data_IF_385688401726
#
_entry.id   IF_385688401726
#
_cell.length_a   1.000
_cell.length_b   1.000
_cell.length_c   1.000
_cell.angle_alpha   90.00
_cell.angle_beta   90.00
_cell.angle_gamma   90.00
#
_symmetry.space_group_name_H-M   'P 1'
#
loop_
_entity.id
_entity.type
_entity.pdbx_description
1 polymer ?
#
# COMPACT_ATOMS: atom_id res chain seq x y z
N UNK A 1 -27.53 -4.53 -6.18
CA UNK A 1 -26.57 -5.50 -6.77
C UNK A 1 -25.70 -4.34 -7.55
N UNK A 2 -24.77 -4.09 -7.46
CA UNK A 2 -23.83 -2.63 -8.34
C UNK A 2 -23.71 -3.30 -9.33
N UNK A 3 -23.49 -4.60 -9.77
CA UNK A 3 -22.86 -5.10 -11.18
C UNK A 3 -23.85 -4.70 -12.44
N UNK A 4 -25.30 -3.90 -12.03
CA UNK A 4 -26.04 -3.19 -12.99
C UNK A 4 -26.01 -1.36 -13.08
N UNK A 5 -25.22 -1.14 -11.88
CA UNK A 5 -25.21 0.19 -11.66
C UNK A 5 -25.39 1.13 -13.41
N UNK A 6 -24.37 1.07 -13.77
CA UNK A 6 -23.26 1.59 -14.76
C UNK A 6 -24.44 1.70 -15.88
N UNK A 7 -25.00 0.36 -16.50
CA UNK A 7 -25.90 0.36 -17.31
C UNK A 7 -26.93 0.65 -17.23
N UNK A 8 -27.71 0.71 -15.78
CA UNK A 8 -28.97 1.46 -15.44
C UNK A 8 -28.58 2.93 -15.93
N UNK A 9 -28.17 3.72 -15.19
CA UNK A 9 -27.50 4.61 -15.23
C UNK A 9 -27.35 5.40 -17.03
N UNK A 10 -26.52 4.11 -17.94
CA UNK A 10 -26.52 4.81 -18.80
C UNK A 10 -28.16 4.72 -19.70
N UNK A 11 -28.69 3.63 -19.71
CA UNK A 11 -29.89 3.66 -20.10
C UNK A 11 -30.88 4.76 -19.70
N UNK A 12 -30.79 5.45 -18.48
CA UNK A 12 -31.65 6.50 -18.02
C UNK A 12 -31.03 7.86 -18.11
N UNK A 13 -29.73 7.74 -18.24
CA UNK A 13 -29.56 9.37 -18.49
C UNK A 13 -28.40 9.21 -19.71
N UNK A 14 -28.80 8.91 -20.48
CA UNK A 14 -28.45 8.60 -22.41
C UNK A 14 -26.57 9.13 -22.38
N UNK A 15 -26.23 8.94 -21.36
CA UNK A 15 -24.19 9.04 -21.11
C UNK A 15 -23.75 8.42 -21.76
N UNK A 16 -23.20 8.75 -22.42
CA UNK A 16 -21.62 7.61 -22.74
C UNK A 16 -21.11 7.10 -21.95
N UNK A 17 -20.97 5.48 -21.43
CA UNK A 17 -20.77 4.85 -20.69
C UNK A 17 -19.16 3.85 -21.13
N UNK A 18 -18.09 4.50 -20.15
CA UNK A 18 -16.85 4.14 -20.76
C UNK A 18 -16.33 3.04 -19.46
N UNK A 19 -15.69 1.93 -20.16
CA UNK A 19 -15.35 1.06 -19.12
C UNK A 19 -14.12 0.58 -19.48
N UNK A 20 -13.16 0.41 -18.61
CA UNK A 20 -11.80 0.20 -18.63
C UNK A 20 -11.21 -0.55 -17.12
N UNK A 21 -11.16 -1.25 -17.86
CA UNK A 21 -10.85 -2.67 -16.39
C UNK A 21 -8.94 -2.32 -15.91
N UNK A 22 -8.01 -2.02 -17.08
CA UNK A 22 -6.72 -1.80 -16.30
C UNK A 22 -6.72 -0.14 -16.74
N UNK A 23 -6.36 0.76 -15.66
CA UNK A 23 -5.90 2.21 -16.05
C UNK A 23 -4.73 2.62 -15.95
N UNK A 24 -3.86 1.55 -15.57
CA UNK A 24 -2.24 1.36 -15.35
C UNK A 24 -1.50 0.31 -16.21
N UNK A 25 -0.88 1.59 -17.03
CA UNK A 25 0.34 0.31 -17.95
C UNK A 25 1.17 1.14 -18.38
N UNK A 26 2.32 0.16 -18.95
CA UNK A 26 3.86 -0.01 -18.91
C UNK A 26 3.69 1.21 -20.51
N UNK A 27 4.46 2.12 -20.72
CA UNK A 27 4.91 2.68 -21.71
C UNK A 27 5.13 1.54 -23.18
N UNK A 28 4.27 1.94 -24.01
CA UNK A 28 4.02 1.50 -25.68
C UNK A 28 2.97 0.44 -25.57
N UNK A 29 2.36 0.31 -24.33
CA UNK A 29 1.34 -0.92 -24.30
C UNK A 29 0.29 -0.57 -25.14
N UNK A 30 -1.07 -1.45 -25.48
CA UNK A 30 -1.62 -1.36 -25.93
C UNK A 30 -2.91 -1.57 -25.06
N UNK A 31 -3.88 -0.35 -24.51
CA UNK A 31 -5.13 0.08 -23.65
C UNK A 31 -5.85 -0.53 -24.75
N UNK A 32 -7.05 -0.93 -24.19
CA UNK A 32 -8.61 -1.55 -24.54
C UNK A 32 -9.49 -0.68 -23.57
N UNK A 33 -10.61 -0.73 -24.25
CA UNK A 33 -11.68 -0.22 -23.60
C UNK A 33 -12.98 -0.67 -23.72
N UNK A 34 -14.07 -0.47 -23.00
CA UNK A 34 -15.29 -1.11 -24.15
C UNK A 34 -16.25 0.24 -23.63
N UNK A 35 -17.07 0.34 -24.38
CA UNK A 35 -18.23 1.96 -24.30
C UNK A 35 -19.45 1.17 -24.98
N UNK A 36 -20.43 1.83 -24.54
CA UNK A 36 -22.01 1.90 -24.65
C UNK A 36 -22.17 3.16 -24.61
N UNK A 37 -22.52 3.43 -25.92
CA UNK A 37 -22.88 5.24 -27.26
C UNK A 37 -23.62 5.08 -27.95
N UNK A 38 -24.28 5.74 -28.20
CA UNK A 38 -25.16 5.84 -29.42
C UNK A 38 -24.24 6.70 -30.99
N UNK A 39 -23.36 6.27 -31.61
CA UNK A 39 -23.18 6.87 -32.88
C UNK A 39 -21.77 7.76 -32.38
N UNK A 40 -21.19 6.56 -31.42
CA UNK A 40 -19.90 7.85 -30.20
C UNK A 40 -18.75 8.37 -31.17
N UNK A 41 -18.10 9.83 -30.78
CA UNK A 41 -17.16 10.50 -31.51
C UNK A 41 -16.08 9.93 -30.18
N UNK A 42 -14.93 9.59 -30.70
CA UNK A 42 -14.00 9.52 -29.47
C UNK A 42 -12.63 10.07 -30.03
N UNK A 43 -12.00 10.56 -29.27
CA UNK A 43 -10.41 11.41 -28.95
C UNK A 43 -9.94 10.82 -27.87
N UNK A 44 -8.50 10.59 -28.09
CA UNK A 44 -7.99 10.16 -26.99
C UNK A 44 -6.81 10.98 -26.95
N UNK A 45 -5.81 11.77 -25.94
CA UNK A 45 -5.03 12.83 -26.14
C UNK A 45 -4.17 12.50 -25.07
N UNK A 46 -2.51 12.58 -25.11
CA UNK A 46 -1.57 12.31 -24.04
C UNK A 46 -1.62 14.13 -23.94
N UNK A 47 -0.76 14.00 -21.84
CA UNK A 47 -0.72 15.41 -21.95
C UNK A 47 -0.42 16.82 -22.44
N UNK A 48 0.82 16.49 -23.69
CA UNK A 48 1.00 17.51 -24.42
C UNK A 48 0.08 18.31 -25.63
N UNK A 49 -1.27 17.11 -25.09
CA UNK A 49 -2.36 17.35 -26.13
C UNK A 49 -2.28 16.92 -27.50
N UNK A 50 -1.48 15.94 -27.64
CA UNK A 50 -1.07 15.44 -28.86
C UNK A 50 -2.27 14.33 -28.82
N UNK A 51 -3.43 14.50 -30.03
CA UNK A 51 -4.00 13.28 -30.37
C UNK A 51 -3.23 12.18 -31.01
N UNK A 52 -3.88 11.06 -29.96
CA UNK A 52 -3.18 9.64 -31.11
C UNK A 52 -4.56 8.37 -31.32
N UNK A 53 -3.97 7.60 -32.47
CA UNK A 53 -4.71 7.07 -33.16
C UNK A 53 -5.71 6.19 -32.67
N UNK A 54 -6.87 6.19 -32.56
CA UNK A 54 -7.84 5.31 -31.75
C UNK A 54 -8.60 3.80 -33.27
N UNK A 55 -8.27 2.91 -32.55
CA UNK A 55 -8.83 1.41 -33.95
C UNK A 55 -10.26 1.37 -32.66
N UNK A 56 -11.53 1.72 -33.22
CA UNK A 56 -12.85 1.59 -32.62
C UNK A 56 -13.43 0.55 -33.86
N UNK A 57 -14.31 -0.46 -32.88
CA UNK A 57 -15.23 -1.37 -33.71
C UNK A 57 -16.35 -1.58 -32.98
N UNK A 58 -17.17 -1.88 -33.39
CA UNK A 58 -19.04 -1.86 -33.24
C UNK A 58 -18.56 -3.24 -32.73
N UNK A 59 -19.87 -3.80 -31.84
CA UNK A 59 -19.84 -5.18 -32.13
C UNK A 59 -21.11 -5.07 -31.47
N UNK A 60 -22.10 -4.96 -30.83
CA UNK A 60 -23.55 -5.32 -31.28
C UNK A 60 -23.92 -4.09 -29.85
N UNK A 61 -25.74 -3.82 -31.07
CA UNK A 61 -26.43 -2.16 -30.85
C UNK A 61 -25.29 -1.39 -30.45
N UNK A 62 -25.12 -0.62 -29.30
CA UNK A 62 -24.95 0.57 -29.61
C UNK A 62 -23.57 -0.02 -28.56
N UNK A 63 -22.54 -1.19 -28.46
CA UNK A 63 -21.21 -1.49 -28.09
C UNK A 63 -19.93 -1.18 -28.42
N UNK A 64 -19.41 -0.73 -28.34
CA UNK A 64 -17.59 -0.52 -28.87
C UNK A 64 -16.97 -1.21 -27.93
N UNK A 65 -16.32 -1.52 -29.07
CA UNK A 65 -14.51 -1.61 -28.26
C UNK A 65 -13.30 -0.59 -28.90
N UNK A 66 -12.86 -0.41 -27.95
CA UNK A 66 -11.92 1.12 -28.76
C UNK A 66 -10.05 -0.22 -28.02
N UNK A 67 -9.39 0.73 -29.11
CA UNK A 67 -7.85 0.28 -29.09
C UNK A 67 -7.12 1.32 -29.11
N UNK A 68 -6.19 1.54 -28.55
CA UNK A 68 -5.14 2.81 -28.30
C UNK A 68 -4.06 2.47 -27.92
N UNK A 69 -3.13 2.59 -28.98
CA UNK A 69 -1.31 2.62 -28.06
C UNK A 69 -1.08 3.36 -27.56
N UNK A 70 -0.77 3.10 -26.19
CA UNK A 70 -0.09 4.42 -25.34
C UNK A 70 1.68 4.58 -25.08
N UNK A 71 1.96 5.76 -25.65
CA UNK A 71 3.17 5.89 -25.77
C UNK A 71 3.98 5.94 -24.42
N UNK A 72 4.74 6.94 -24.48
CA UNK A 72 5.33 7.40 -23.13
C UNK A 72 4.93 7.69 -21.83
N UNK A 73 5.64 7.64 -20.61
CA UNK A 73 5.13 8.02 -19.80
C UNK A 73 4.33 9.35 -19.55
N UNK A 74 3.56 9.39 -18.58
CA UNK A 74 2.47 10.27 -18.47
C UNK A 74 0.66 9.68 -18.19
N UNK A 75 0.02 11.06 -18.29
CA UNK A 75 -1.47 10.94 -18.86
C UNK A 75 -2.22 10.87 -19.75
N UNK A 76 -3.22 9.80 -20.31
CA UNK A 76 -3.59 9.78 -20.89
C UNK A 76 -5.41 10.20 -21.15
N UNK A 77 -6.04 11.34 -21.61
CA UNK A 77 -7.47 11.10 -21.91
C UNK A 77 -8.37 10.75 -22.76
N UNK A 78 -8.76 9.49 -22.25
CA UNK A 78 -10.21 9.48 -23.45
C UNK A 78 -11.31 10.16 -23.19
N UNK A 79 -12.16 10.32 -24.38
CA UNK A 79 -12.85 11.76 -24.13
C UNK A 79 -13.79 11.02 -25.01
N UNK A 80 -15.20 10.80 -24.71
CA UNK A 80 -16.37 10.21 -25.87
C UNK A 80 -17.47 11.24 -25.72
N UNK A 81 -17.74 11.67 -27.16
CA UNK A 81 -18.80 12.33 -27.15
C UNK A 81 -20.20 11.70 -28.00
N UNK A 82 -21.27 11.43 -27.31
CA UNK A 82 -22.23 11.05 -27.98
C UNK A 82 -23.89 12.03 -28.05
N UNK A 83 -24.24 12.71 -28.67
CA UNK A 83 -24.82 13.67 -29.05
C UNK A 83 -24.68 14.99 -28.28
N UNK A 84 -24.72 15.38 -27.44
CA UNK A 84 -24.64 16.42 -26.62
C UNK A 84 -23.74 16.30 -25.17
N UNK A 85 -23.73 14.86 -24.93
CA UNK A 85 -22.75 14.29 -23.76
C UNK A 85 -21.69 14.00 -24.13
N UNK A 86 -20.87 14.40 -23.00
CA UNK A 86 -19.26 13.84 -22.77
C UNK A 86 -19.33 13.14 -21.50
N UNK A 87 -18.54 11.67 -22.29
CA UNK A 87 -17.43 11.22 -20.56
C UNK A 87 -16.18 11.17 -20.96
N UNK A 88 -15.56 11.15 -19.52
CA UNK A 88 -14.04 11.07 -19.81
C UNK A 88 -13.56 9.97 -18.92
N UNK A 89 -12.46 9.37 -19.62
CA UNK A 89 -11.46 8.88 -18.92
C UNK A 89 -10.11 8.99 -18.85
N UNK A 90 -9.71 8.43 -17.96
CA UNK A 90 -7.84 8.57 -17.42
C UNK A 90 -6.94 7.26 -17.35
N UNK A 91 -6.15 7.16 -18.25
CA UNK A 91 -5.11 5.95 -18.12
C UNK A 91 -4.03 6.82 -17.70
N UNK A 92 -3.23 6.08 -16.74
CA UNK A 92 -2.17 6.64 -16.03
C UNK A 92 -0.92 5.55 -16.91
N UNK A 93 0.22 6.00 -17.73
CA UNK A 93 1.49 4.93 -18.25
C UNK A 93 2.43 5.54 -17.12
N UNK A 94 2.70 4.98 -16.57
CA UNK A 94 4.36 4.66 -15.25
C UNK A 94 5.55 4.98 -16.12
N UNK A 95 5.96 5.03 -15.44
CA UNK A 95 7.55 4.94 -15.66
C UNK A 95 8.28 3.80 -15.00
N UNK A 96 9.13 3.05 -15.65
CA UNK A 96 9.54 1.66 -15.72
C UNK A 96 10.15 1.72 -14.05
N UNK A 97 9.89 0.73 -12.96
CA UNK A 97 9.13 1.13 -11.58
C UNK A 97 11.17 0.67 -11.11
N UNK A 98 12.14 0.61 -11.82
CA UNK A 98 13.05 1.00 -11.41
C UNK A 98 13.70 2.00 -11.40
N UNK A 99 12.84 3.09 -12.40
CA UNK A 99 12.82 4.42 -12.32
C UNK A 99 12.32 4.68 -11.28
N UNK A 100 10.82 4.54 -10.74
CA UNK A 100 10.34 5.29 -9.50
C UNK A 100 11.12 4.73 -8.58
N UNK A 101 11.75 3.45 -7.93
CA UNK A 101 12.43 2.95 -6.87
C UNK A 101 13.79 3.88 -7.00
N UNK A 102 14.33 4.29 -7.52
CA UNK A 102 15.49 5.24 -7.84
C UNK A 102 15.24 6.44 -7.16
N UNK A 103 14.25 7.34 -7.86
CA UNK A 103 13.58 8.36 -7.92
C UNK A 103 13.25 8.28 -6.11
N UNK A 104 12.19 7.65 -5.92
CA UNK A 104 11.89 7.95 -4.31
C UNK A 104 13.17 7.62 -3.53
N UNK A 105 14.39 7.02 -3.55
CA UNK A 105 15.51 7.17 -3.17
C UNK A 105 16.41 8.33 -3.16
N UNK A 106 16.27 9.05 -4.28
CA UNK A 106 16.92 10.13 -4.86
C UNK A 106 15.73 11.47 -4.02
N UNK A 107 14.92 11.29 -4.09
CA UNK A 107 13.99 12.07 -3.37
C UNK A 107 14.27 12.13 -1.35
N UNK A 108 14.32 10.81 -1.18
CA UNK A 108 14.70 10.56 0.33
C UNK A 108 15.85 11.57 0.46
N UNK A 109 16.74 11.24 -0.09
CA UNK A 109 17.98 12.19 0.43
C UNK A 109 17.93 13.95 0.08
N UNK A 110 17.42 14.00 -1.10
CA UNK A 110 16.87 15.73 -1.11
C UNK A 110 16.45 16.40 -0.86
N UNK A 111 15.25 15.43 -0.24
CA UNK A 111 13.82 16.01 1.42
C UNK A 111 14.18 15.48 2.07
N UNK A 112 15.37 16.09 3.51
CA UNK A 112 15.70 15.40 4.97
C UNK A 112 14.88 14.60 5.42
N UNK A 113 14.83 13.90 5.96
CA UNK A 113 13.79 13.32 6.88
C UNK A 113 13.95 13.37 8.43
N UNK A 114 12.76 13.54 8.77
CA UNK A 114 13.11 14.96 10.03
C UNK A 114 12.60 13.56 11.65
N UNK A 115 13.69 13.80 12.41
CA UNK A 115 13.56 13.20 14.09
C UNK A 115 12.79 13.95 14.73
N UNK A 116 11.29 13.93 14.03
CA UNK A 116 9.84 14.36 14.80
C UNK A 116 9.27 13.36 16.17
N UNK A 117 7.68 13.74 15.67
CA UNK A 117 7.46 13.08 16.88
C UNK A 117 6.60 11.58 15.87
N UNK A 118 6.56 11.90 14.62
CA UNK A 118 5.53 10.88 13.74
C UNK A 118 6.42 10.28 12.71
N UNK A 119 6.94 8.95 12.67
CA UNK A 119 7.78 8.19 12.21
C UNK A 119 7.63 8.60 10.58
N UNK A 120 6.46 8.93 10.05
CA UNK A 120 5.98 9.96 8.52
C UNK A 120 7.11 10.53 7.98
N UNK A 121 7.71 11.40 9.21
CA UNK A 121 8.63 11.97 8.57
C UNK A 121 9.92 11.46 8.11
N UNK A 122 10.12 10.49 8.47
CA UNK A 122 11.29 9.48 8.18
C UNK A 122 11.35 8.30 7.21
N UNK A 123 9.53 8.04 6.66
CA UNK A 123 9.34 7.15 5.74
C UNK A 123 10.24 6.64 4.67
N UNK A 124 11.03 8.33 4.04
CA UNK A 124 11.55 7.75 2.63
C UNK A 124 12.46 7.24 2.66
N UNK A 125 13.09 6.68 4.35
CA UNK A 125 14.47 5.31 4.34
C UNK A 125 13.73 4.25 3.59
N UNK A 126 12.57 3.60 4.10
CA UNK A 126 12.05 3.00 3.09
C UNK A 126 12.13 2.71 1.85
N UNK A 127 11.87 3.33 0.88
CA UNK A 127 12.36 3.47 -0.29
C UNK A 127 13.78 3.56 -0.54
N UNK A 128 14.71 4.24 0.45
CA UNK A 128 15.82 4.43 0.19
C UNK A 128 16.86 2.63 0.43
N UNK A 129 16.60 2.25 1.62
CA UNK A 129 16.95 1.01 1.81
C UNK A 129 16.04 -0.73 0.72
N UNK A 130 15.19 -0.25 0.47
CA UNK A 130 14.74 -0.95 -0.53
C UNK A 130 15.30 -1.01 -2.06
N UNK A 131 15.37 0.47 -2.60
CA UNK A 131 16.16 0.77 -3.59
C UNK A 131 17.71 -0.04 -3.47
N UNK A 132 18.30 0.50 -2.12
CA UNK A 132 19.66 0.22 -2.44
C UNK A 132 20.07 -1.10 -2.41
N UNK A 133 19.04 -2.21 -2.05
CA UNK A 133 19.12 -3.71 -2.17
C UNK A 133 18.73 -4.33 -3.92
N UNK A 134 18.46 -4.05 -4.67
CA UNK A 134 17.60 -3.67 -6.09
C UNK A 134 18.34 -3.14 -6.97
N UNK A 135 18.85 -2.11 -6.90
CA UNK A 135 19.53 -1.15 -7.71
C UNK A 135 20.79 -0.26 -6.80
N UNK A 136 21.63 -1.08 -6.18
CA UNK A 136 22.73 0.13 -5.71
C UNK A 136 23.31 0.93 -5.88
N UNK A 137 23.70 1.92 -5.30
CA UNK A 137 24.47 2.99 -5.72
C UNK A 137 25.09 3.11 -4.00
N UNK A 138 26.50 3.06 -4.27
CA UNK A 138 27.18 3.06 -3.30
C UNK A 138 27.49 4.62 -2.74
N UNK A 139 27.64 5.71 -3.63
CA UNK A 139 27.39 6.86 -3.22
C UNK A 139 26.26 7.70 -1.97
N UNK A 140 24.99 7.22 -3.02
CA UNK A 140 23.93 7.47 -2.46
C UNK A 140 23.58 6.71 -1.13
N UNK A 141 23.44 5.30 -1.25
CA UNK A 141 23.57 4.02 -0.29
C UNK A 141 23.97 4.60 0.88
N UNK A 142 25.24 5.15 1.07
CA UNK A 142 26.46 5.38 2.07
C UNK A 142 25.70 6.13 2.83
N UNK A 143 25.66 7.69 1.61
CA UNK A 143 24.92 8.91 2.48
C UNK A 143 23.59 8.69 3.22
N UNK A 144 22.59 7.95 2.87
CA UNK A 144 21.43 7.43 3.38
C UNK A 144 21.34 6.97 4.54
N UNK A 145 22.39 5.69 4.38
CA UNK A 145 22.58 5.06 5.38
C UNK A 145 23.15 5.75 6.84
N UNK A 146 24.76 6.65 6.48
CA UNK A 146 24.69 7.47 7.58
C UNK A 146 23.67 8.37 8.08
N UNK A 147 22.85 8.96 6.84
CA UNK A 147 21.66 10.00 7.73
C UNK A 147 21.03 9.26 8.58
N UNK A 148 20.35 7.87 8.07
CA UNK A 148 19.52 7.57 8.76
C UNK A 148 19.84 6.87 10.86
N UNK A 149 21.66 6.35 10.96
CA UNK A 149 22.39 5.98 11.90
C UNK A 149 22.40 7.50 12.58
N UNK A 150 22.82 8.40 12.03
CA UNK A 150 22.45 9.87 13.01
C UNK A 150 21.02 10.39 13.23
N UNK A 151 20.01 9.96 12.75
CA UNK A 151 18.37 10.41 12.72
C UNK A 151 17.89 9.22 14.06
N UNK A 152 18.71 7.84 13.51
CA UNK A 152 18.53 7.00 14.97
C UNK A 152 18.62 7.21 16.44
N UNK A 153 20.29 7.24 16.25
CA UNK A 153 20.95 7.77 17.16
C UNK A 153 20.32 8.77 18.25
N UNK A 154 19.62 9.77 17.58
CA UNK A 154 18.39 11.31 17.99
C UNK A 154 17.47 10.66 18.73
N UNK A 155 16.90 9.63 18.16
CA UNK A 155 15.56 9.06 18.27
C UNK A 155 16.03 7.97 19.89
N UNK A 156 16.82 6.97 19.78
CA UNK A 156 16.69 5.85 20.47
C UNK A 156 17.91 6.28 21.73
N UNK A 157 18.14 5.42 22.61
CA UNK A 157 19.05 5.28 23.28
C UNK A 157 19.97 4.66 23.00
N UNK A 158 21.55 4.78 23.10
CA UNK A 158 22.36 3.83 22.33
C UNK A 158 22.81 2.42 22.87
N UNK A 159 22.31 2.33 24.25
CA UNK A 159 22.69 1.00 25.42
C UNK A 159 21.37 0.04 25.49
N UNK A 160 20.54 0.84 25.97
CA UNK A 160 19.35 0.22 25.86
C UNK A 160 18.46 0.16 24.73
N UNK A 161 18.42 0.40 23.71
CA UNK A 161 17.95 0.72 22.43
C UNK A 161 16.34 0.54 22.33
N UNK A 162 15.91 1.79 23.34
CA UNK A 162 14.90 2.15 23.57
C UNK A 162 14.33 3.61 22.62
N UNK A 163 12.83 4.08 22.54
CA UNK A 163 12.93 5.35 21.93
C UNK A 163 13.31 6.33 23.08
N UNK A 164 13.89 7.14 22.84
CA UNK A 164 14.03 8.63 23.90
C UNK A 164 12.77 9.63 23.88
N UNK A 165 11.58 9.37 22.90
CA UNK A 165 10.42 10.51 22.74
C UNK A 165 9.50 9.73 22.33
N UNK A 166 8.22 10.24 22.62
CA UNK A 166 6.86 9.93 22.36
C UNK A 166 6.79 8.14 22.42
N UNK A 167 7.33 7.67 23.52
CA UNK A 167 7.18 5.85 23.78
C UNK A 167 6.26 5.78 23.35
N UNK A 168 4.95 6.13 23.60
CA UNK A 168 3.64 5.40 23.44
C UNK A 168 3.05 5.13 22.36
N UNK A 169 3.76 6.28 21.34
CA UNK A 169 3.61 6.04 19.81
C UNK A 169 4.16 4.68 19.03
N UNK A 170 3.52 3.58 19.26
CA UNK A 170 4.31 2.81 18.87
C UNK A 170 4.55 2.30 17.15
N UNK A 171 3.54 3.34 16.83
CA UNK A 171 3.89 2.77 15.18
C UNK A 171 5.04 3.21 14.81
N UNK A 172 5.82 4.53 15.54
CA UNK A 172 7.25 4.84 15.50
C UNK A 172 8.24 3.80 15.44
N UNK A 173 8.06 2.92 16.50
CA UNK A 173 8.83 1.60 17.35
C UNK A 173 8.52 1.06 15.87
N UNK A 174 7.70 0.60 15.55
CA UNK A 174 7.03 -0.85 14.52
C UNK A 174 7.66 -0.13 13.29
N UNK A 175 7.82 1.06 12.96
CA UNK A 175 8.28 1.57 11.28
C UNK A 175 9.55 1.11 11.54
N UNK A 176 10.38 1.93 12.76
CA UNK A 176 12.08 1.86 12.59
C UNK A 176 12.45 0.32 12.66
N UNK A 177 11.77 -0.53 13.24
CA UNK A 177 12.22 -1.72 13.45
C UNK A 177 11.87 -2.44 11.67
N UNK A 178 11.14 -2.14 10.87
CA UNK A 178 10.66 -2.18 9.53
C UNK A 178 12.48 -1.93 8.58
N UNK A 179 12.40 -1.00 8.86
CA UNK A 179 13.44 0.16 8.29
C UNK A 179 14.89 -0.41 8.56
N UNK A 180 15.01 -0.90 9.94
CA UNK A 180 16.31 -1.72 10.25
C UNK A 180 16.13 -2.72 9.37
N UNK A 181 15.12 -3.57 9.28
CA UNK A 181 14.74 -4.97 8.62
C UNK A 181 15.41 -4.59 7.19
N UNK A 182 14.97 -3.44 6.45
CA UNK A 182 15.21 -3.24 4.89
C UNK A 182 17.12 -2.67 4.85
N UNK A 183 17.12 -2.42 5.94
CA UNK A 183 18.62 -1.82 5.79
C UNK A 183 20.03 -3.07 6.06
N UNK A 184 19.64 -3.65 7.13
CA UNK A 184 20.30 -5.31 7.11
C UNK A 184 19.79 -5.91 5.86
N UNK A 185 18.52 -6.08 5.07
CA UNK A 185 18.90 -6.63 3.76
C UNK A 185 18.96 -6.55 2.80
N UNK A 186 19.53 -5.16 2.58
CA UNK A 186 20.50 -4.07 1.63
C UNK A 186 22.01 -4.23 1.83
N UNK A 187 22.30 -4.76 3.44
CA UNK A 187 23.51 -3.95 3.33
C UNK A 187 24.77 -5.19 4.12
N UNK A 188 23.48 -6.17 4.58
CA UNK A 188 24.31 -7.28 5.81
C UNK A 188 24.88 -6.69 7.06
N UNK A 189 24.28 -5.79 7.54
CA UNK A 189 25.39 -5.40 8.63
C UNK A 189 24.18 -6.05 10.12
N UNK A 190 24.42 -7.26 10.58
CA UNK A 190 24.20 -7.40 11.65
C UNK A 190 23.32 -6.67 12.85
N UNK A 191 24.54 -5.48 13.26
CA UNK A 191 24.24 -4.84 14.14
C UNK A 191 22.62 -4.23 14.05
N UNK A 192 22.31 -3.99 12.54
CA UNK A 192 20.70 -3.37 12.34
C UNK A 192 20.16 -4.36 12.91
N UNK A 193 19.87 -5.52 12.40
CA UNK A 193 19.46 -6.11 12.58
C UNK A 193 18.96 -6.71 14.17
N UNK A 194 19.80 -6.51 15.20
CA UNK A 194 20.40 -6.49 16.83
C UNK A 194 19.52 -5.47 17.09
N UNK A 195 19.32 -4.17 16.65
CA UNK A 195 18.97 -2.59 17.07
C UNK A 195 17.30 -3.17 16.82
N UNK A 196 16.99 -4.10 15.62
CA UNK A 196 15.42 -4.46 15.42
C UNK A 196 15.05 -5.07 16.51
N UNK A 197 15.76 -6.36 16.82
CA UNK A 197 15.31 -7.29 17.43
C UNK A 197 14.69 -6.32 19.23
N UNK A 198 15.91 -5.70 19.37
CA UNK A 198 15.91 -5.60 20.44
C UNK A 198 14.51 -4.16 20.72
N UNK A 199 14.88 -3.72 19.70
CA UNK A 199 13.41 -2.68 19.68
C UNK A 199 11.99 -3.62 19.34
N UNK A 200 11.92 -4.87 19.05
CA UNK A 200 10.87 -5.57 19.24
C UNK A 200 10.58 -5.99 20.43
N UNK A 201 11.54 -6.27 21.17
CA UNK A 201 11.63 -6.92 22.69
C UNK A 201 11.20 -6.17 23.07
N UNK A 202 11.24 -4.96 23.46
CA UNK A 202 10.79 -3.93 23.80
C UNK A 202 9.35 -3.10 23.94
N UNK A 203 8.49 -3.20 22.46
CA UNK A 203 7.72 -2.95 22.12
C UNK A 203 6.75 -3.96 22.71
N UNK A 204 7.40 -5.18 22.14
CA UNK A 204 6.46 -6.34 22.96
C UNK A 204 5.92 -6.40 24.46
N UNK A 205 6.97 -5.99 25.42
CA UNK A 205 7.20 -5.82 26.50
C UNK A 205 6.34 -4.70 27.20
N UNK A 206 6.48 -3.56 26.37
CA UNK A 206 5.66 -2.16 27.09
C UNK A 206 4.00 -2.16 26.26
N UNK A 207 4.04 -3.11 24.81
CA UNK A 207 2.88 -2.19 24.23
C UNK A 207 2.31 -3.67 23.92
N UNK A 208 1.92 -4.82 24.50
CA UNK A 208 1.37 -5.91 24.20
C UNK A 208 0.86 -6.51 25.65
N UNK A 209 -0.79 -6.93 25.48
CA UNK A 209 -1.44 -6.79 26.12
C UNK A 209 -1.95 -8.65 26.31
N UNK A 210 -2.43 -9.39 27.17
CA UNK A 210 -2.62 -11.22 26.96
C UNK A 210 -3.50 -11.24 26.40
N UNK A 211 -4.67 -10.16 25.55
CA UNK A 211 -5.04 -10.22 24.00
C UNK A 211 -4.48 -10.69 23.11
N UNK A 212 -2.95 -10.49 23.43
CA UNK A 212 -2.53 -10.33 22.15
C UNK A 212 -2.55 -9.08 21.41
N UNK A 213 -3.33 -8.34 21.75
CA UNK A 213 -3.01 -7.42 20.56
C UNK A 213 -1.87 -5.92 21.64
N UNK A 214 -1.15 -5.23 20.50
CA UNK A 214 -0.68 -4.12 20.52
C UNK A 214 -1.51 -2.84 21.04
N UNK A 215 -1.19 -2.16 22.02
CA UNK A 215 -2.11 -1.08 22.29
C UNK A 215 -0.79 0.05 22.56
N UNK A 216 -1.54 1.37 22.00
CA UNK A 216 -1.04 2.72 22.51
C UNK A 216 -2.00 3.19 23.59
N UNK A 217 -1.41 3.46 24.98
CA UNK A 217 -2.44 3.80 26.59
C UNK A 217 -3.44 2.87 26.09
N UNK A 218 -4.81 2.98 25.92
CA UNK A 218 -5.85 2.42 25.79
C UNK A 218 -6.67 1.84 25.01
N UNK A 219 -6.16 1.85 23.49
CA UNK A 219 -6.64 1.52 22.52
C UNK A 219 -6.01 0.58 21.96
N UNK A 220 -6.39 -0.50 20.88
CA UNK A 220 -6.12 -1.61 20.23
C UNK A 220 -5.25 -0.59 19.06
N UNK A 221 -4.30 -0.80 18.93
CA UNK A 221 -3.71 -0.12 17.81
C UNK A 221 -2.95 -1.20 16.94
N UNK A 222 -3.04 -2.63 17.57
CA UNK A 222 -2.52 -3.78 15.72
C UNK A 222 -3.01 -3.18 14.70
N UNK A 223 -4.19 -2.58 14.60
CA UNK A 223 -5.16 -2.21 13.28
C UNK A 223 -4.44 -0.79 12.93
N UNK A 224 -3.68 -0.10 13.28
CA UNK A 224 -2.94 1.65 12.59
C UNK A 224 -2.28 1.04 12.21
N UNK A 225 -1.72 1.79 11.14
CA UNK A 225 -0.30 1.66 10.26
C UNK A 225 -0.09 -0.48 10.15
N UNK A 226 0.80 -0.79 10.62
CA UNK A 226 0.73 -2.19 10.56
C UNK A 226 1.59 -2.68 11.32
N UNK A 227 1.79 -2.83 12.59
CA UNK A 227 2.87 -3.00 13.73
C UNK A 227 3.00 -4.59 13.70
N UNK A 228 2.03 -5.92 13.57
CA UNK A 228 2.46 -6.78 13.60
C UNK A 228 3.09 -7.44 12.40
N UNK A 229 2.89 -6.65 10.75
CA UNK A 229 3.95 -6.86 9.90
C UNK A 229 5.29 -6.60 10.28
N UNK A 230 5.64 -5.50 10.50
CA UNK A 230 7.36 -5.37 10.89
C UNK A 230 8.20 -6.05 11.86
N UNK A 231 7.61 -6.70 12.43
CA UNK A 231 7.67 -7.70 13.55
C UNK A 231 7.61 -8.89 12.80
N UNK A 232 6.76 -9.14 12.28
CA UNK A 232 6.49 -10.48 11.02
C UNK A 232 8.14 -10.44 9.84
N UNK A 233 7.91 -9.56 9.51
CA UNK A 233 9.35 -9.24 8.52
C UNK A 233 10.44 -9.80 9.59
N UNK A 234 10.61 -8.82 10.71
CA UNK A 234 11.78 -9.49 11.25
C UNK A 234 12.23 -11.15 12.00
N UNK A 235 10.83 -11.33 12.33
CA UNK A 235 10.93 -13.04 12.43
C UNK A 235 11.01 -13.51 11.85
N UNK A 236 11.03 -13.23 10.00
CA UNK A 236 11.08 -14.01 9.25
C UNK A 236 12.76 -14.31 9.13
N UNK A 237 12.96 -12.83 9.10
CA UNK A 237 14.95 -12.85 8.63
C UNK A 237 15.77 -13.47 10.02
N UNK A 238 15.32 -12.99 11.16
CA UNK A 238 15.77 -14.44 12.46
C UNK A 238 15.86 -15.51 12.42
N UNK A 239 14.53 -15.99 11.81
CA UNK A 239 14.51 -17.62 11.87
C UNK A 239 15.54 -18.05 10.48
N UNK A 240 15.49 -17.41 9.35
CA UNK A 240 16.75 -17.89 7.99
C UNK A 240 18.00 -17.68 9.39
N UNK A 241 18.74 -16.48 9.77
CA UNK A 241 19.70 -16.94 10.93
C UNK A 241 19.62 -17.62 11.73
N UNK A 242 18.47 -18.39 12.03
CA UNK A 242 18.29 -19.13 13.51
C UNK A 242 18.59 -20.57 13.20
N UNK A 243 18.93 -20.74 11.60
CA UNK A 243 19.16 -22.29 11.12
C UNK A 243 20.62 -22.61 11.66
N UNK A 244 21.11 -21.45 11.65
CA UNK A 244 22.78 -21.81 12.16
C UNK A 244 23.16 -20.78 13.43
N UNK A 245 22.47 -20.20 13.97
CA UNK A 245 22.67 -19.69 14.96
C UNK A 245 21.48 -20.32 16.48
N UNK A 246 21.69 -20.19 17.58
CA UNK A 246 20.34 -20.38 18.30
C UNK A 246 19.70 -19.36 19.10
N UNK A 247 20.69 -18.25 19.15
CA UNK A 247 20.25 -16.58 19.59
C UNK A 247 19.10 -16.03 18.39
N UNK A 248 19.55 -16.51 17.68
CA UNK A 248 18.69 -15.59 16.26
C UNK A 248 17.12 -16.53 16.55
N UNK A 249 17.55 -17.84 16.42
CA UNK A 249 16.33 -18.92 16.45
C UNK A 249 15.38 -18.23 17.97
N UNK A 250 16.02 -18.21 18.98
CA UNK A 250 15.10 -17.59 20.10
C UNK A 250 14.55 -16.66 19.39
N UNK A 251 15.18 -15.62 19.08
CA UNK A 251 14.31 -14.16 18.70
C UNK A 251 13.52 -14.50 17.95
N UNK A 252 13.73 -15.10 16.85
CA UNK A 252 12.84 -15.25 15.73
C UNK A 252 11.21 -15.96 16.48
N UNK A 253 11.46 -17.19 17.55
CA UNK A 253 10.33 -18.13 17.80
C UNK A 253 9.73 -16.71 18.69
N UNK A 254 10.02 -16.22 19.61
CA UNK A 254 9.46 -15.16 20.40
C UNK A 254 8.64 -13.73 19.44
N UNK A 255 9.56 -12.92 18.61
CA UNK A 255 8.95 -12.04 17.60
C UNK A 255 7.72 -12.46 17.24
N UNK A 256 8.11 -13.92 16.15
CA UNK A 256 6.84 -14.36 15.39
C UNK A 256 5.52 -14.93 15.87
N UNK A 257 5.79 -15.60 17.67
CA UNK A 257 4.70 -15.63 18.48
C UNK A 257 3.62 -14.47 18.77
N UNK A 258 4.52 -13.22 19.19
CA UNK A 258 4.00 -12.16 19.55
C UNK A 258 3.16 -11.48 18.19
N UNK A 259 4.41 -11.30 17.26
CA UNK A 259 3.32 -10.87 16.24
C UNK A 259 2.03 -11.66 15.73
N UNK A 260 2.10 -12.94 15.69
CA UNK A 260 1.15 -14.07 15.51
C UNK A 260 -0.28 -13.64 16.35
N UNK A 261 0.23 -13.66 17.64
CA UNK A 261 -0.95 -13.11 18.73
C UNK A 261 -1.89 -12.38 18.42
N UNK A 262 -0.89 -11.46 17.75
CA UNK A 262 -1.77 -9.80 17.64
C UNK A 262 -2.55 -10.06 15.88
N UNK A 263 -2.02 -10.89 15.06
CA UNK A 263 -3.07 -10.55 14.00
C UNK A 263 -3.93 -11.95 14.38
N UNK A 264 -3.64 -12.78 14.80
CA UNK A 264 -4.79 -13.98 15.36
C UNK A 264 -6.23 -12.80 16.60
N UNK A 265 -5.71 -11.99 17.18
CA UNK A 265 -6.46 -10.62 17.83
C UNK A 265 -7.48 -10.03 16.65
N UNK A 266 -6.45 -9.61 14.97
CA UNK A 266 -7.24 -8.99 14.43
C UNK A 266 -8.37 -9.65 13.56
N UNK A 267 -7.97 -11.08 13.66
CA UNK A 267 -8.69 -12.17 12.81
C UNK A 267 -10.10 -12.05 14.06
N UNK A 268 -10.11 -12.14 15.27
CA UNK A 268 -11.16 -12.21 15.93
C UNK A 268 -12.27 -11.11 16.10
N UNK A 269 -11.26 -9.94 15.77
CA UNK A 269 -12.09 -8.68 15.74
C UNK A 269 -12.69 -8.45 14.61
N UNK A 270 -13.10 -9.28 13.40
CA UNK A 270 -13.69 -9.40 12.83
C UNK A 270 -14.31 -8.23 11.37
N UNK A 271 -13.76 -7.05 11.65
CA UNK A 271 -13.94 -5.68 11.35
C UNK A 271 -14.42 -4.64 12.40
N UNK A 272 -14.32 -4.86 13.84
CA UNK A 272 -14.78 -4.20 14.55
C UNK A 272 -13.47 -3.59 15.15
N UNK A 273 -12.31 -2.77 14.63
CA UNK A 273 -11.45 -2.18 15.11
C UNK A 273 -11.59 -0.98 15.53
N UNK A 274 -10.48 -0.81 16.34
CA UNK A 274 -10.35 0.73 16.62
C UNK A 274 -9.02 1.50 16.38
N UNK A 275 -9.29 2.59 16.58
CA UNK A 275 -8.49 3.61 15.84
C UNK A 275 -7.87 4.86 16.44
N UNK A 276 -7.01 5.51 16.21
CA UNK A 276 -6.23 7.06 16.70
C UNK A 276 -7.52 7.86 17.00
N UNK A 277 -8.37 8.10 15.58
CA UNK A 277 -9.54 9.27 15.54
C UNK A 277 -10.84 8.76 15.75
N UNK A 278 -11.98 8.98 14.95
CA UNK A 278 -12.89 8.94 15.08
C UNK A 278 -13.50 7.28 14.72
N UNK A 279 -14.40 6.88 15.47
CA UNK A 279 -14.97 5.65 15.62
C UNK A 279 -15.63 5.25 14.31
N UNK A 280 -14.93 5.59 13.25
CA UNK A 280 -16.18 5.28 12.13
C UNK A 280 -15.16 4.72 10.70
N UNK A 281 -15.54 3.53 10.42
CA UNK A 281 -15.45 2.98 9.60
C UNK A 281 -14.74 3.36 8.65
N UNK A 282 -12.87 2.98 8.42
CA UNK A 282 -12.26 3.86 7.71
C UNK A 282 -11.39 3.34 6.99
N UNK A 283 -11.03 3.10 6.09
CA UNK A 283 -10.00 2.72 5.37
C UNK A 283 -8.72 2.28 6.06
N UNK A 284 -7.92 3.43 6.30
CA UNK A 284 -6.66 3.22 7.80
C UNK A 284 -6.83 1.52 7.99
N UNK A 285 -7.76 1.53 9.24
CA UNK A 285 -7.67 0.24 10.07
C UNK A 285 -8.07 -1.06 9.27
N UNK A 286 -8.91 -0.86 8.10
CA UNK A 286 -9.63 -2.18 7.31
C UNK A 286 -8.42 -2.65 6.43
N UNK A 287 -7.71 -1.60 5.68
CA UNK A 287 -6.04 -2.23 4.87
C UNK A 287 -5.22 -2.67 5.73
N UNK A 288 -4.96 -1.75 6.78
CA UNK A 288 -4.04 -1.90 7.70
C UNK A 288 -4.41 -3.52 8.76
N UNK A 289 -5.52 -4.01 8.67
CA UNK A 289 -5.98 -5.01 9.31
C UNK A 289 -5.65 -6.42 8.20
N UNK A 290 -6.60 -5.80 7.00
CA UNK A 290 -6.32 -6.55 5.84
C UNK A 290 -5.28 -7.49 5.30
N UNK A 291 -3.93 -6.49 5.21
CA UNK A 291 -2.83 -6.19 4.72
C UNK A 291 -2.08 -7.26 6.00
N UNK A 292 -1.75 -7.17 7.04
CA UNK A 292 -1.29 -8.11 8.43
C UNK A 292 -1.80 -9.47 8.55
N UNK A 293 -3.18 -9.55 8.19
CA UNK A 293 -3.55 -10.89 8.28
C UNK A 293 -3.12 -11.47 6.86
N UNK A 294 -3.45 -11.03 5.57
CA UNK A 294 -2.88 -11.22 4.54
C UNK A 294 -1.25 -12.19 4.58
N UNK A 295 -0.05 -11.32 5.15
CA UNK A 295 1.03 -11.57 5.24
C UNK A 295 1.00 -13.14 5.75
N UNK A 296 0.41 -12.79 7.36
CA UNK A 296 0.59 -14.15 7.84
C UNK A 296 0.37 -15.60 7.39
N UNK A 297 -0.98 -15.44 6.11
CA UNK A 297 -1.41 -16.32 5.50
C UNK A 297 -0.62 -16.71 4.46
N UNK A 298 0.13 -15.47 3.39
CA UNK A 298 1.44 -15.96 2.65
C UNK A 298 2.67 -16.34 3.57
N UNK A 299 3.21 -16.58 4.65
CA UNK A 299 4.20 -16.98 5.37
C UNK A 299 3.85 -18.20 5.93
N UNK A 300 2.32 -18.47 6.56
CA UNK A 300 1.87 -19.78 6.78
C UNK A 300 2.50 -21.18 5.70
N UNK A 301 2.88 -22.15 6.87
CA UNK A 301 2.94 -23.38 5.89
C UNK A 301 1.83 -24.54 6.08
N UNK A 302 1.41 -24.42 6.81
CA UNK A 302 0.47 -25.16 7.18
C UNK A 302 -1.17 -24.88 6.21
N UNK A 303 -1.22 -25.77 5.65
CA UNK A 303 -2.49 -25.14 4.51
C UNK A 303 -3.95 -24.92 5.13
N UNK A 304 -4.21 -25.74 6.52
CA UNK A 304 -5.19 -25.48 7.33
C UNK A 304 -4.77 -23.45 7.90
N UNK A 305 -4.05 -22.91 8.71
CA UNK A 305 -3.73 -22.13 8.89
C UNK A 305 -3.81 -21.16 7.84
N UNK A 306 -2.93 -21.40 6.39
CA UNK A 306 -3.07 -20.55 5.57
C UNK A 306 -4.30 -20.08 5.12
N UNK A 307 -5.65 -21.16 4.57
CA UNK A 307 -6.44 -21.25 4.41
C UNK A 307 -7.80 -20.26 5.37
N UNK A 308 -6.91 -20.57 6.70
CA UNK A 308 -8.05 -19.58 7.63
C UNK A 308 -7.57 -18.28 7.52
N UNK A 309 -6.54 -17.98 7.78
CA UNK A 309 -5.97 -16.50 7.76
C UNK A 309 -6.57 -15.68 5.79
N UNK A 310 -6.35 -16.72 4.98
CA UNK A 310 -6.86 -15.98 3.83
C UNK A 310 -8.19 -15.42 3.82
N UNK A 311 -9.28 -16.60 4.19
CA UNK A 311 -10.72 -16.03 4.45
C UNK A 311 -11.23 -15.28 5.31
N UNK A 312 -10.02 -15.03 6.32
CA UNK A 312 -10.11 -13.91 7.17
C UNK A 312 -9.77 -12.66 6.57
N UNK A 313 -8.78 -12.29 5.68
CA UNK A 313 -8.13 -11.01 5.56
C UNK A 313 -9.36 -10.96 4.06
N UNK A 314 -9.92 -11.57 3.51
CA UNK A 314 -10.59 -11.63 2.18
C UNK A 314 -11.95 -10.99 3.00
N UNK A 315 -12.61 -11.38 4.01
CA UNK A 315 -13.45 -10.93 4.36
C UNK A 315 -13.65 -9.98 4.84
N UNK A 316 -12.44 -9.56 4.97
CA UNK A 316 -12.05 -7.75 6.02
C UNK A 316 -11.90 -7.43 4.91
N UNK A 317 -11.17 -7.45 3.33
CA UNK A 317 -10.75 -6.96 1.95
C UNK A 317 -12.05 -6.47 1.84
N UNK A 318 -13.12 -7.42 0.87
CA UNK A 318 -14.04 -6.92 0.86
C UNK A 318 -15.42 -6.60 1.45
N UNK A 319 -15.27 -5.88 2.30
CA UNK A 319 -15.83 -5.21 3.08
C UNK A 319 -15.33 -4.00 2.88
N UNK A 320 -14.06 -3.96 2.77
CA UNK A 320 -13.64 -2.49 2.16
C UNK A 320 -14.09 -1.65 1.09
N UNK A 321 -14.58 -2.69 -0.23
CA UNK A 321 -15.07 -2.21 -1.45
C UNK A 321 -15.70 -1.22 -1.09
N UNK A 322 -16.53 -0.91 -0.58
CA UNK A 322 -17.45 0.64 -0.22
C UNK A 322 -16.59 2.26 0.10
N UNK A 323 -14.99 1.39 0.38
CA UNK A 323 -14.46 2.61 0.02
C UNK A 323 -13.24 3.12 -0.57
N UNK A 324 -13.39 1.77 -1.52
CA UNK A 324 -11.86 1.83 -3.03
C UNK A 324 -12.87 2.56 -3.71
N UNK A 325 -11.70 3.31 -4.82
CA UNK A 325 -12.23 3.38 -6.05
C UNK A 325 -12.04 2.47 -7.16
N UNK A 326 -13.29 1.47 -6.58
CA UNK A 326 -13.08 0.57 -8.07
C UNK A 326 -13.64 0.37 -9.28
N UNK A 327 -14.25 1.37 -9.36
CA UNK A 327 -15.00 1.30 -10.67
C UNK A 327 -14.75 2.83 -11.41
N UNK A 328 -14.09 3.84 -10.97
CA UNK A 328 -13.64 4.75 -11.63
C UNK A 328 -13.07 4.86 -12.88
N UNK A 329 -13.29 5.08 -13.97
CA UNK A 329 -12.42 4.94 -14.96
C UNK A 329 -11.22 6.30 -15.33
N UNK A 330 -10.66 6.28 -14.11
CA UNK A 330 -9.65 7.65 -14.11
C UNK A 330 -8.48 7.02 -13.34
N UNK A 331 -7.76 6.71 -13.82
CA UNK A 331 -5.97 5.93 -13.50
C UNK A 331 -5.34 6.58 -11.89
N UNK A 332 -5.71 7.82 -12.02
CA UNK A 332 -5.33 8.76 -11.17
C UNK A 332 -5.78 8.20 -9.62
N UNK A 333 -7.15 7.66 -9.29
CA UNK A 333 -7.68 7.31 -8.31
C UNK A 333 -7.73 6.20 -8.16
N UNK A 334 -7.62 5.19 -9.28
CA UNK A 334 -8.74 4.10 -9.47
C UNK A 334 -7.84 2.71 -8.50
N UNK A 335 -8.71 1.77 -7.73
CA UNK A 335 -8.05 1.57 -7.06
C UNK A 335 -7.57 1.98 -5.14
N UNK A 336 -7.82 3.59 -5.24
CA UNK A 336 -7.04 4.48 -4.42
C UNK A 336 -8.38 4.04 -3.34
N UNK A 337 -8.09 4.54 -1.86
CA UNK A 337 -8.91 4.10 -1.21
C UNK A 337 -9.56 5.81 -0.98
N UNK A 338 -10.86 6.02 -0.01
CA UNK A 338 -11.10 7.54 -0.14
C UNK A 338 -11.48 7.40 1.39
N UNK A 339 -10.53 8.46 1.00
CA UNK A 339 -10.07 9.34 2.45
C UNK A 339 -10.28 10.89 2.68
N UNK A 340 -10.26 11.36 3.89
CA UNK A 340 -10.84 12.82 4.32
C UNK A 340 -10.17 13.58 5.16
N UNK A 341 -9.50 13.06 6.14
CA UNK A 341 -9.22 14.08 7.31
C UNK A 341 -7.51 14.02 7.28
N UNK A 342 -6.75 13.64 6.61
CA UNK A 342 -5.56 13.27 6.49
C UNK A 342 -4.72 14.76 6.13
N UNK A 343 -5.38 15.73 5.23
CA UNK A 343 -4.71 16.88 4.66
C UNK A 343 -4.06 17.64 5.64
N UNK A 344 -5.10 17.90 6.98
CA UNK A 344 -4.59 18.99 8.25
C UNK A 344 -3.20 18.36 8.53
N UNK A 345 -2.79 16.82 8.77
CA UNK A 345 -1.78 16.08 9.20
C UNK A 345 -0.68 16.09 8.54
N UNK A 346 -0.95 15.92 7.10
CA UNK A 346 0.36 15.66 5.93
C UNK A 346 0.94 16.94 5.56
N UNK A 347 -0.46 17.98 4.69
CA UNK A 347 0.34 19.24 4.03
C UNK A 347 -0.45 20.35 4.54
N UNK A 348 -0.47 20.25 5.82
CA UNK A 348 -1.09 21.83 7.01
C UNK A 348 -1.91 22.42 6.24
N UNK A 349 -3.14 21.56 5.39
CA UNK A 349 -4.28 22.11 4.52
C UNK A 349 -5.49 22.07 5.62
N UNK A 350 -6.39 23.36 5.79
CA UNK A 350 -7.68 23.28 6.34
C UNK A 350 -8.65 24.09 6.03
N UNK A 351 -9.88 23.43 5.08
CA UNK A 351 -10.57 22.48 5.95
C UNK A 351 -9.76 21.62 5.45
N UNK A 352 -9.73 20.15 6.02
CA UNK A 352 -10.04 19.08 5.28
C UNK A 352 -10.42 18.45 4.32
N UNK A 353 -9.92 17.91 3.32
CA UNK A 353 -10.22 17.62 1.75
C UNK A 353 -10.47 16.13 1.66
N UNK A 354 -11.02 15.68 0.72
CA UNK A 354 -11.34 14.10 0.11
C UNK A 354 -10.02 13.73 -0.61
N UNK A 355 -9.59 13.12 0.18
CA UNK A 355 -7.99 12.45 -0.73
C UNK A 355 -8.05 10.78 -1.31
N UNK A 356 -8.35 10.93 -2.24
CA UNK A 356 -8.09 10.00 -3.05
C UNK A 356 -8.17 9.40 -4.99
N UNK A 357 -6.51 9.62 -4.44
CA UNK A 357 -5.76 8.20 -3.53
C UNK A 357 -5.15 9.67 -2.74
N UNK A 358 -4.81 9.09 -1.21
CA UNK A 358 -3.95 9.14 -0.41
C UNK A 358 -2.75 8.47 -0.33
N UNK A 359 -1.56 8.62 0.15
CA UNK A 359 -0.19 7.57 -0.24
C UNK A 359 -0.61 6.61 1.13
N UNK A 360 -1.51 6.55 1.75
CA UNK A 360 -1.95 5.39 2.56
C UNK A 360 -2.90 4.59 1.61
N UNK A 361 -3.50 4.61 0.81
CA UNK A 361 -4.03 4.07 -0.63
C UNK A 361 -2.99 2.85 -0.76
N UNK A 362 -1.61 2.74 -0.50
CA UNK A 362 -0.63 1.94 -0.71
C UNK A 362 -0.60 0.47 0.34
N UNK A 363 -1.65 0.69 1.21
CA UNK A 363 -1.84 -0.08 2.73
C UNK A 363 -2.80 -1.12 1.85
N UNK A 364 -3.35 -0.88 1.22
CA UNK A 364 -4.71 -1.52 0.01
C UNK A 364 -3.84 -2.58 -0.48
N UNK A 365 -2.91 -1.95 -1.25
CA UNK A 365 -2.37 -2.27 -2.27
C UNK A 365 -1.70 -3.72 -2.14
N UNK A 366 -1.20 -3.42 -0.64
CA UNK A 366 -0.06 -4.84 0.15
C UNK A 366 -1.36 -5.75 -0.19
N UNK A 367 -2.35 -5.79 0.64
CA UNK A 367 -3.19 -6.57 0.92
C UNK A 367 -4.17 -7.17 -0.48
N UNK A 368 -4.72 -6.53 -1.15
CA UNK A 368 -4.53 -7.24 -2.69
C UNK A 368 -3.33 -7.76 -2.87
N UNK A 369 -2.06 -7.48 -3.25
CA UNK A 369 -0.88 -8.47 -3.59
C UNK A 369 -0.88 -9.43 -2.88
N UNK A 370 -1.37 -9.38 -1.52
CA UNK A 370 -1.25 -10.66 -0.86
C UNK A 370 -2.33 -11.57 -0.89
N UNK A 371 -3.86 -10.90 -1.22
CA UNK A 371 -4.74 -12.01 -1.84
C UNK A 371 -4.51 -12.41 -3.21
N UNK A 372 -3.80 -11.94 -4.10
CA UNK A 372 -3.41 -12.75 -5.03
C UNK A 372 -2.07 -13.33 -4.76
N UNK A 373 -1.41 -13.86 -4.06
CA UNK A 373 -0.70 -14.49 -3.72
C UNK A 373 -0.99 -15.96 -3.09
N UNK A 374 -2.21 -15.67 -2.23
CA UNK A 374 -2.59 -16.75 -1.46
C UNK A 374 -3.74 -17.02 -2.39
N UNK A 375 -4.24 -16.97 -3.27
CA UNK A 375 -5.50 -17.20 -3.68
C UNK A 375 -5.54 -17.60 -5.60
N UNK A 376 -4.57 -16.83 -6.20
CA UNK A 376 -4.08 -16.80 -7.60
C UNK A 376 -5.20 -16.10 -8.79
N UNK A 377 -6.16 -15.55 -7.77
CA UNK A 377 -6.78 -14.73 -8.27
C UNK A 377 -6.78 -13.47 -8.95
N UNK A 378 -6.63 -13.21 -10.47
CA UNK A 378 -5.58 -12.47 -11.50
C UNK A 378 -6.62 -10.96 -10.83
N UNK A 379 -7.73 -10.69 -10.51
CA UNK A 379 -8.23 -9.65 -10.33
C UNK A 379 -7.95 -9.17 -9.35
N UNK A 380 -7.29 -9.49 -8.24
CA UNK A 380 -6.37 -8.65 -6.96
C UNK A 380 -5.27 -8.61 -7.46
N UNK A 381 -4.54 -8.59 -8.49
CA UNK A 381 -2.88 -8.60 -9.10
C UNK A 381 -3.50 -7.25 -10.10
N UNK A 382 -4.83 -7.10 -11.03
CA UNK A 382 -5.15 -5.98 -11.90
C UNK A 382 -5.06 -4.46 -10.50
N UNK A 383 -6.10 -5.35 -9.42
CA UNK A 383 -6.48 -4.10 -8.47
C UNK A 383 -5.35 -3.53 -7.91
N UNK A 384 -4.10 -4.09 -7.76
CA UNK A 384 -2.94 -3.77 -7.28
C UNK A 384 -1.96 -2.78 -8.09
N UNK A 385 -2.23 -3.38 -9.47
CA UNK A 385 -1.16 -2.56 -10.26
C UNK A 385 -2.16 -1.17 -10.59
N UNK A 386 -3.38 -1.07 -11.06
CA UNK A 386 -4.46 -0.37 -11.22
C UNK A 386 -3.96 0.56 -9.78
N UNK A 387 -3.91 0.35 -8.53
CA UNK A 387 -3.09 1.12 -7.56
C UNK A 387 -2.14 1.45 -7.78
N UNK A 388 -1.46 1.67 -8.08
CA UNK A 388 0.26 1.50 -8.06
C UNK A 388 0.69 2.64 -9.55
N UNK A 389 -0.34 2.53 -10.42
CA UNK A 389 -0.24 3.82 -11.37
C UNK A 389 -1.26 4.91 -11.17
#
# INVERSE_FOLDING_TARGET
NLDNLERAIARVSDIPLIDIRQTSHAAREEASFTLTADNPNVKVTNDAGKELPVVLTKTKGNRWIGKVRLEDAGLYTLSVRSGNKVAEAIWTVHHPWQWVMEKARENAARYHQKPTSHAESWYGFYSAFLAARYFPNESLDKQLSNYFDRLYNKLHDSVKVEPLYFKTRIQNTSTTIGMLVDKYEAQGDLEDLKKASKLADWMIATSQRENGAYYNHGTVYTSVIYIAKSVLELAVLERKLGEQDLFWRTCADRHFLSAKKAVDQLVASQGDFQTEGELTFEDGMISCSALQIGMMGVIEQDAVARKYYTDAMLKILNSHDCLTQLRVPDGRRRQGTMRYWEAQYDVQMLPNMFNSPHGWSGWRAYATYYAYLLTGDEKWLEQTFNAMG
#
